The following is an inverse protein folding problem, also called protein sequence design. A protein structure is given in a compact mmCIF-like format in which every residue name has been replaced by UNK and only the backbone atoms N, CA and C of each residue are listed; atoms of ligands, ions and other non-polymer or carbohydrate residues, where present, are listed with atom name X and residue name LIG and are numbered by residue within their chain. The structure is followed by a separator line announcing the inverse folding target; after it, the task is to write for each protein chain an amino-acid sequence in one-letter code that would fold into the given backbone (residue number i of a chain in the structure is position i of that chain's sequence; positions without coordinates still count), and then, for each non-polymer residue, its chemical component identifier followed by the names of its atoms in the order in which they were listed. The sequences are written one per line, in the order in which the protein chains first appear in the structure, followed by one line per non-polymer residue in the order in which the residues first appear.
data_IF_109019886928
#
_entry.id   IF_109019886928
#
_cell.length_a   1.000
_cell.length_b   1.000
_cell.length_c   1.000
_cell.angle_alpha   90.00
_cell.angle_beta   90.00
_cell.angle_gamma   90.00
#
_symmetry.space_group_name_H-M   'P 1'
#
loop_
_entity.id
_entity.type
_entity.pdbx_description
1 polymer ?
#
# COMPACT_ATOMS: atom_id res chain seq x y z
N UNK A 1 -28.40 37.18 18.84
CA UNK A 1 -28.27 35.73 18.55
C UNK A 1 -28.62 35.80 17.29
N UNK A 2 -28.18 35.45 15.96
CA UNK A 2 -27.53 34.36 15.92
C UNK A 2 -25.98 34.68 15.25
N UNK A 3 -24.59 33.62 15.47
CA UNK A 3 -23.43 33.88 15.07
C UNK A 3 -23.95 32.81 13.61
N UNK A 4 -23.47 33.22 12.24
CA UNK A 4 -22.62 32.58 11.07
C UNK A 4 -21.58 32.10 10.68
N UNK A 5 -20.45 31.05 10.74
CA UNK A 5 -19.27 31.29 11.06
C UNK A 5 -19.31 30.67 8.98
N UNK A 6 -18.42 30.76 8.17
CA UNK A 6 -17.90 30.37 7.73
C UNK A 6 -16.41 30.60 6.80
N UNK A 7 -15.83 29.17 6.49
CA UNK A 7 -14.07 29.47 7.08
C UNK A 7 -13.49 28.57 5.53
N UNK A 8 -12.73 29.39 5.45
CA UNK A 8 -11.30 28.93 4.60
C UNK A 8 -11.22 28.91 2.98
N UNK A 9 -10.61 28.68 1.98
CA UNK A 9 -8.84 28.62 2.34
C UNK A 9 -8.44 29.24 1.29
N UNK A 10 -6.85 29.45 1.46
CA UNK A 10 -6.09 30.58 0.92
C UNK A 10 -5.28 30.08 -0.68
N UNK A 11 -5.55 30.87 -1.40
CA UNK A 11 -4.66 31.37 -2.43
C UNK A 11 -3.40 30.97 -2.11
N UNK A 12 -2.14 30.04 -2.77
CA UNK A 12 -1.10 30.98 -3.31
C UNK A 12 -0.26 30.34 -4.34
N UNK A 13 -0.12 31.29 -5.27
CA UNK A 13 0.59 30.76 -6.20
C UNK A 13 1.91 31.93 -5.58
N UNK A 14 3.48 31.36 -6.29
CA UNK A 14 4.05 32.11 -6.83
C UNK A 14 5.06 31.67 -7.90
N UNK A 15 5.56 32.97 -9.44
CA UNK A 15 6.26 32.96 -10.36
C UNK A 15 7.54 33.17 -10.43
N UNK A 16 8.28 32.45 -10.96
CA UNK A 16 9.53 32.31 -11.36
C UNK A 16 10.11 32.13 -12.41
N UNK A 17 11.42 33.37 -13.21
CA UNK A 17 11.65 33.31 -14.27
C UNK A 17 12.91 32.93 -14.38
N UNK A 18 13.54 32.51 -15.15
CA UNK A 18 14.99 32.71 -16.10
C UNK A 18 15.52 31.30 -15.60
N UNK A 19 16.36 30.65 -16.36
CA UNK A 19 17.01 30.93 -18.12
C UNK A 19 17.86 29.80 -18.84
N UNK A 20 17.79 29.61 -19.87
CA UNK A 20 18.73 28.75 -20.88
C UNK A 20 19.69 27.98 -19.71
N UNK A 21 19.88 26.96 -20.19
CA UNK A 21 19.25 25.89 -21.41
C UNK A 21 18.32 23.98 -19.90
N UNK A 22 17.96 23.47 -20.36
CA UNK A 22 18.14 22.28 -19.88
C UNK A 22 16.40 21.84 -19.56
N UNK A 23 16.74 20.41 -19.99
CA UNK A 23 15.83 19.11 -19.31
C UNK A 23 14.09 19.55 -18.70
N UNK A 24 13.61 18.38 -19.55
CA UNK A 24 12.59 17.94 -19.03
C UNK A 24 11.86 17.68 -17.61
N UNK A 25 12.35 18.71 -17.33
CA UNK A 25 11.70 18.29 -15.34
C UNK A 25 10.48 18.21 -15.31
N UNK A 26 10.32 17.07 -14.69
CA UNK A 26 8.90 16.53 -14.20
C UNK A 26 8.92 17.64 -12.76
N UNK A 27 7.97 18.35 -12.78
CA UNK A 27 7.92 19.77 -11.75
C UNK A 27 7.30 18.79 -10.14
N UNK A 28 7.83 18.09 -9.56
CA UNK A 28 7.37 17.39 -8.97
C UNK A 28 7.35 18.61 -7.30
N UNK A 29 7.96 20.38 -7.80
CA UNK A 29 7.90 20.87 -6.66
C UNK A 29 6.34 21.28 -5.91
N UNK A 30 5.01 20.80 -7.02
CA UNK A 30 3.98 20.89 -6.26
C UNK A 30 3.30 19.57 -5.26
N UNK A 31 4.52 18.91 -5.08
CA UNK A 31 4.60 17.75 -4.05
C UNK A 31 6.16 17.79 -3.43
N UNK A 32 5.87 17.98 -2.58
CA UNK A 32 7.66 17.97 -1.45
C UNK A 32 7.54 16.54 -1.15
N UNK A 33 7.28 15.76 -2.18
CA UNK A 33 7.30 13.73 -1.62
C UNK A 33 8.73 13.41 -2.39
N UNK A 34 9.88 13.23 -1.81
CA UNK A 34 10.29 12.12 -2.57
C UNK A 34 10.84 10.87 -2.84
N UNK A 35 8.71 10.41 -2.37
CA UNK A 35 8.74 8.96 -2.62
C UNK A 35 6.76 9.11 -3.17
N UNK A 36 6.74 8.38 -3.99
CA UNK A 36 5.16 8.49 -4.22
C UNK A 36 4.73 7.30 -3.31
N UNK A 37 3.34 6.81 -3.06
CA UNK A 37 2.59 5.92 -2.30
C UNK A 37 1.48 6.04 -2.60
N UNK A 38 1.26 4.81 -2.93
CA UNK A 38 -0.10 4.07 -2.66
C UNK A 38 -0.65 2.88 -2.16
N UNK A 39 -2.14 3.09 -2.31
CA UNK A 39 -2.71 1.30 -1.47
C UNK A 39 -2.92 -0.20 -2.54
N UNK A 40 -2.56 -1.31 -2.04
CA UNK A 40 -2.81 -1.96 -2.70
C UNK A 40 -4.15 -2.26 -3.36
N UNK A 41 -4.48 -2.34 -4.70
CA UNK A 41 -5.35 -2.34 -5.71
C UNK A 41 -6.32 -1.33 -5.86
N UNK A 42 -5.77 0.29 -5.12
CA UNK A 42 -6.27 1.62 -5.58
C UNK A 42 -5.36 1.77 -6.40
N UNK A 43 -6.39 2.38 -7.65
CA UNK A 43 -6.37 3.14 -8.88
C UNK A 43 -5.19 4.30 -8.28
N UNK A 44 -4.46 4.69 -9.27
CA UNK A 44 -3.17 6.31 -8.58
C UNK A 44 -3.20 6.95 -10.05
N UNK A 45 -2.73 7.91 -10.04
CA UNK A 45 -2.48 8.76 -10.62
C UNK A 45 -1.05 9.50 -10.44
N UNK A 46 -0.65 9.84 -11.48
CA UNK A 46 1.21 10.84 -11.51
C UNK A 46 0.80 11.88 -12.73
N UNK A 47 1.66 13.07 -12.59
CA UNK A 47 1.37 13.89 -13.67
C UNK A 47 3.16 14.15 -14.10
N UNK A 48 2.99 14.22 -15.44
CA UNK A 48 3.92 14.68 -15.90
C UNK A 48 3.36 16.29 -16.64
N UNK A 49 4.52 16.80 -16.42
CA UNK A 49 4.33 18.41 -16.95
C UNK A 49 5.60 18.31 -17.70
N UNK A 50 5.87 18.91 -18.98
CA UNK A 50 6.77 19.32 -19.69
C UNK A 50 7.28 20.53 -19.51
N UNK A 51 8.69 20.48 -19.93
CA UNK A 51 8.88 22.02 -19.02
C UNK A 51 9.51 23.05 -20.14
N UNK A 52 9.56 23.17 -21.43
CA UNK A 52 9.42 24.27 -22.51
C UNK A 52 9.16 23.81 -23.85
N UNK A 53 9.21 24.27 -25.08
CA UNK A 53 8.79 24.17 -26.75
C UNK A 53 7.68 23.76 -26.82
N UNK A 54 7.19 22.29 -26.02
CA UNK A 54 6.42 21.32 -26.23
C UNK A 54 4.67 22.07 -26.14
N UNK A 55 4.78 22.40 -25.48
CA UNK A 55 3.36 23.50 -24.86
C UNK A 55 3.49 24.24 -25.69
N UNK A 56 3.81 25.15 -26.52
CA UNK A 56 3.62 26.00 -27.66
C UNK A 56 3.30 25.19 -28.56
N UNK A 57 3.61 24.33 -29.04
CA UNK A 57 2.91 23.56 -30.17
C UNK A 57 1.71 22.58 -29.85
N UNK A 58 1.70 22.50 -28.43
CA UNK A 58 -0.10 21.88 -28.06
C UNK A 58 -0.82 22.66 -27.13
N UNK A 59 -1.96 23.30 -28.86
CA UNK A 59 -3.14 24.14 -28.29
C UNK A 59 -3.97 23.26 -27.66
N UNK A 60 -4.40 22.29 -27.98
CA UNK A 60 -5.79 21.50 -27.57
C UNK A 60 -5.46 20.03 -27.11
N UNK A 61 -4.12 19.05 -27.58
CA UNK A 61 -4.43 17.80 -27.21
C UNK A 61 -3.05 17.76 -27.93
N UNK A 62 -2.04 17.10 -27.12
CA UNK A 62 -0.90 16.53 -26.88
C UNK A 62 -0.63 15.55 -27.40
N UNK A 63 -0.14 14.66 -28.54
CA UNK A 63 -0.03 13.50 -28.73
C UNK A 63 0.70 12.44 -27.37
N UNK A 64 -0.24 11.67 -27.10
CA UNK A 64 -0.27 10.84 -25.61
C UNK A 64 0.50 9.79 -26.45
N UNK A 65 0.50 9.40 -27.15
CA UNK A 65 1.51 8.19 -28.20
C UNK A 65 2.87 8.52 -27.81
N UNK A 66 3.21 9.43 -27.66
CA UNK A 66 4.93 9.83 -27.32
C UNK A 66 5.19 9.68 -25.90
N UNK A 67 4.05 9.90 -24.94
CA UNK A 67 4.32 9.28 -23.19
C UNK A 67 4.12 7.64 -23.23
N UNK A 68 4.98 7.35 -22.41
CA UNK A 68 4.83 5.98 -21.84
C UNK A 68 5.16 5.78 -20.43
N UNK A 69 4.31 5.15 -19.75
CA UNK A 69 4.53 4.83 -18.00
C UNK A 69 4.26 3.10 -18.13
N UNK A 70 5.15 2.83 -17.22
CA UNK A 70 4.94 1.53 -16.85
C UNK A 70 5.52 1.19 -15.46
N UNK A 71 4.77 0.17 -14.75
CA UNK A 71 5.45 -0.41 -13.22
C UNK A 71 5.10 -1.61 -13.40
N UNK A 72 6.22 -2.67 -13.25
CA UNK A 72 5.88 -4.41 -12.33
C UNK A 72 5.36 -4.77 -13.74
N UNK A 73 5.53 -4.36 -15.25
CA UNK A 73 4.86 -4.86 -16.18
C UNK A 73 3.36 -4.34 -16.65
N UNK A 74 3.38 -3.49 -16.04
CA UNK A 74 1.63 -2.66 -16.47
C UNK A 74 1.83 -1.41 -16.88
N UNK A 75 1.36 -1.11 -18.00
CA UNK A 75 1.47 0.18 -18.67
C UNK A 75 0.63 1.32 -18.28
N UNK A 76 0.67 2.30 -18.12
CA UNK A 76 -0.49 3.55 -17.80
C UNK A 76 -1.34 4.06 -18.67
N UNK A 77 -2.64 4.44 -18.35
CA UNK A 77 -3.47 4.99 -19.46
C UNK A 77 -2.92 7.00 -19.66
N UNK A 78 -2.76 6.82 -20.45
CA UNK A 78 -2.20 8.63 -20.82
C UNK A 78 -3.30 9.53 -21.27
N UNK A 79 -3.66 10.48 -20.70
CA UNK A 79 -4.38 11.52 -20.76
C UNK A 79 -3.67 13.02 -21.23
N UNK A 80 -3.66 14.11 -21.52
CA UNK A 80 -2.96 15.17 -21.61
C UNK A 80 -4.58 16.31 -21.18
N UNK A 81 -4.13 16.79 -20.10
CA UNK A 81 -5.07 17.48 -19.56
C UNK A 81 -4.58 18.99 -19.79
N UNK A 82 -5.71 19.49 -20.64
CA UNK A 82 -5.23 20.68 -21.41
C UNK A 82 -5.39 22.13 -20.41
N UNK A 83 -6.03 21.67 -18.75
CA UNK A 83 -6.29 22.70 -17.78
C UNK A 83 -4.95 22.23 -16.61
N UNK A 84 -3.61 23.27 -16.88
CA UNK A 84 -2.38 23.02 -15.82
C UNK A 84 -1.43 22.60 -17.06
N UNK A 85 -1.55 21.99 -18.31
CA UNK A 85 -0.27 21.94 -19.71
C UNK A 85 0.46 20.12 -18.89
N UNK A 86 -0.39 19.08 -18.64
CA UNK A 86 0.34 18.06 -18.25
C UNK A 86 -0.13 16.53 -18.89
N UNK A 87 0.75 15.82 -18.72
CA UNK A 87 -0.09 14.24 -18.75
C UNK A 87 -0.47 14.00 -17.59
N UNK A 88 -1.30 13.08 -17.55
CA UNK A 88 -1.86 12.62 -16.42
C UNK A 88 -1.62 10.65 -16.99
N UNK A 89 -0.92 10.31 -16.08
CA UNK A 89 -0.92 9.01 -16.40
C UNK A 89 -1.61 8.16 -15.03
N UNK A 90 -2.45 7.16 -15.71
CA UNK A 90 -3.07 6.58 -14.73
C UNK A 90 -3.03 5.14 -14.54
N UNK A 91 -3.00 4.31 -13.71
CA UNK A 91 -3.31 3.14 -13.23
C UNK A 91 -4.62 2.32 -12.68
N UNK A 92 -5.30 2.30 -13.62
CA UNK A 92 -6.91 2.13 -13.13
C UNK A 92 -7.17 0.41 -12.15
N UNK A 93 -6.41 -0.14 -12.03
CA UNK A 93 -6.53 -1.22 -11.09
C UNK A 93 -5.21 -1.47 -9.95
N UNK A 94 -4.66 -0.24 -9.73
CA UNK A 94 -3.45 0.16 -9.16
C UNK A 94 -2.47 -1.18 -9.02
N UNK A 95 -2.32 -1.71 -7.98
CA UNK A 95 -1.00 -2.97 -7.39
C UNK A 95 -1.36 -3.73 -7.00
N UNK A 96 -2.30 -5.00 -6.63
CA UNK A 96 -2.72 -5.75 -5.77
C UNK A 96 -0.98 -6.00 -4.86
N UNK A 97 0.11 -6.22 -5.25
CA UNK A 97 0.90 -6.43 -4.20
C UNK A 97 1.72 -5.40 -3.96
N UNK A 98 1.92 -5.04 -2.22
CA UNK A 98 2.62 -4.36 -1.50
C UNK A 98 4.57 -4.62 -1.92
N UNK A 99 4.81 -3.51 -1.22
CA UNK A 99 6.63 -3.37 -1.92
C UNK A 99 7.01 -1.88 -2.42
N UNK A 100 8.21 -1.72 -2.38
CA UNK A 100 8.78 -0.81 -3.56
C UNK A 100 8.97 -1.50 -5.25
N UNK A 101 8.53 -0.58 -5.66
CA UNK A 101 8.72 -0.44 -7.14
C UNK A 101 9.45 0.72 -7.55
N UNK A 102 9.34 1.00 -9.22
CA UNK A 102 9.78 1.80 -9.69
C UNK A 102 9.20 2.21 -11.30
N UNK A 103 8.50 3.49 -11.05
CA UNK A 103 7.78 3.25 -12.39
C UNK A 103 8.56 4.07 -13.11
N UNK A 104 8.98 3.51 -14.04
CA UNK A 104 9.41 4.21 -15.17
C UNK A 104 9.08 4.90 -16.34
N UNK A 105 9.41 6.71 -16.82
CA UNK A 105 8.59 7.41 -17.49
C UNK A 105 9.28 7.68 -18.74
N UNK A 106 8.76 7.43 -19.84
CA UNK A 106 9.20 7.74 -21.08
C UNK A 106 8.61 9.39 -21.89
N UNK A 107 9.65 9.64 -22.93
CA UNK A 107 8.76 10.76 -23.54
C UNK A 107 9.91 9.86 -24.98
N UNK A 108 8.91 9.64 -26.40
CA UNK A 108 9.35 9.04 -27.26
C UNK A 108 9.76 7.87 -26.48
N UNK A 109 11.23 7.34 -27.14
CA UNK A 109 12.00 6.28 -26.55
C UNK A 109 12.95 6.50 -25.59
N UNK A 110 13.59 7.81 -25.27
CA UNK A 110 13.79 7.86 -23.97
C UNK A 110 13.32 8.45 -22.52
N UNK A 111 14.19 8.18 -21.77
CA UNK A 111 13.71 8.41 -20.03
C UNK A 111 13.17 9.80 -19.90
N UNK A 112 12.31 9.89 -19.44
CA UNK A 112 11.64 11.38 -18.87
C UNK A 112 13.02 11.54 -17.79
N UNK A 113 13.83 12.71 -17.21
CA UNK A 113 13.90 13.44 -16.42
C UNK A 113 14.07 12.33 -14.64
N UNK A 114 14.25 12.30 -14.34
CA UNK A 114 14.43 11.49 -13.10
C UNK A 114 13.84 9.94 -12.85
N UNK A 115 13.28 9.89 -13.71
CA UNK A 115 12.82 8.50 -14.44
C UNK A 115 14.17 7.46 -13.73
N UNK A 116 13.99 6.26 -13.41
CA UNK A 116 12.41 6.01 -12.63
C UNK A 116 12.40 6.25 -11.51
N UNK A 117 11.11 6.76 -10.87
CA UNK A 117 10.54 7.23 -9.88
C UNK A 117 10.24 6.15 -8.86
N UNK A 118 10.86 6.17 -7.71
CA UNK A 118 10.10 5.30 -6.73
C UNK A 118 8.68 5.18 -5.96
N UNK A 119 8.14 4.28 -6.42
CA UNK A 119 6.59 3.93 -5.50
C UNK A 119 7.09 3.17 -4.68
N UNK A 120 5.94 3.41 -2.95
CA UNK A 120 5.58 2.25 -2.35
C UNK A 120 4.38 1.97 -2.08
N UNK A 121 3.72 0.91 -2.51
CA UNK A 121 2.69 0.11 -2.28
C UNK A 121 2.37 -0.50 -0.83
N UNK A 122 1.81 0.27 -0.20
CA UNK A 122 1.23 -0.25 1.56
C UNK A 122 -0.03 -1.20 1.15
N UNK A 123 0.14 -1.77 2.16
CA UNK A 123 -1.51 -3.04 2.23
C UNK A 123 -2.93 -2.74 2.51
N UNK A 124 -3.93 -3.15 1.76
CA UNK A 124 -5.34 -2.52 1.75
C UNK A 124 -6.04 -2.62 3.03
N UNK A 125 -6.60 -2.53 3.66
CA UNK A 125 -7.74 -2.54 4.73
C UNK A 125 -7.57 -3.99 4.82
N UNK A 126 -7.17 -4.33 6.58
CA UNK A 126 -7.21 -5.91 6.91
C UNK A 126 -8.51 -6.49 6.63
N UNK A 127 -8.47 -7.79 6.27
CA UNK A 127 -9.82 -8.69 6.36
C UNK A 127 -9.30 -9.96 7.29
N UNK A 128 -10.23 -10.01 8.21
CA UNK A 128 -10.01 -11.04 9.17
C UNK A 128 -9.77 -12.24 9.02
N UNK A 129 -11.01 -12.68 7.86
CA UNK A 129 -10.81 -14.03 7.37
C UNK A 129 -9.69 -14.57 6.04
N UNK A 130 -8.91 -13.12 6.05
CA UNK A 130 -7.43 -13.56 5.26
C UNK A 130 -6.36 -13.91 6.34
N UNK A 131 -6.52 -13.43 7.46
CA UNK A 131 -5.42 -14.15 8.38
C UNK A 131 -5.40 -15.51 8.59
N UNK A 132 -3.84 -15.61 8.33
CA UNK A 132 -3.11 -17.11 8.13
C UNK A 132 -2.75 -17.40 9.61
N UNK A 133 -2.86 -18.90 9.95
CA UNK A 133 -1.52 -19.29 10.64
C UNK A 133 -0.50 -19.45 10.24
N UNK A 134 0.91 -19.06 10.85
CA UNK A 134 2.53 -19.50 10.24
C UNK A 134 3.34 -20.53 11.76
N UNK A 135 3.82 -21.16 11.35
CA UNK A 135 5.03 -21.93 11.76
C UNK A 135 3.76 -23.03 13.25
N UNK A 136 2.42 -23.24 12.55
CA UNK A 136 1.95 -24.33 13.40
C UNK A 136 3.02 -25.84 13.33
N UNK A 137 2.40 -25.78 15.25
CA UNK A 137 3.25 -27.46 15.89
C UNK A 137 1.81 -28.03 15.92
N UNK A 138 1.91 -29.43 15.53
CA UNK A 138 0.88 -30.90 15.25
C UNK A 138 1.00 -31.13 16.58
N UNK A 139 2.06 -31.22 17.34
CA UNK A 139 2.61 -31.85 18.13
C UNK A 139 3.95 -31.54 19.36
N UNK A 140 3.64 -31.67 20.84
CA UNK A 140 4.44 -31.25 22.12
C UNK A 140 4.30 -31.69 23.09
N UNK A 141 5.37 -31.48 23.86
CA UNK A 141 5.78 -32.50 24.94
C UNK A 141 5.11 -32.08 26.00
N UNK A 142 4.57 -32.28 26.94
CA UNK A 142 3.35 -32.40 28.20
C UNK A 142 4.53 -31.00 28.93
N UNK A 143 3.80 -30.12 29.70
CA UNK A 143 4.50 -28.82 30.44
C UNK A 143 5.31 -28.19 29.41
N UNK A 144 5.51 -28.67 28.49
CA UNK A 144 6.35 -27.33 27.44
C UNK A 144 5.47 -26.60 26.50
N UNK A 145 6.03 -25.06 26.67
CA UNK A 145 5.02 -24.06 25.86
C UNK A 145 5.26 -24.12 24.33
N UNK A 146 4.17 -24.00 23.37
CA UNK A 146 4.00 -24.33 22.00
C UNK A 146 3.36 -22.76 21.60
N UNK A 147 4.59 -22.44 20.67
CA UNK A 147 4.44 -21.30 20.00
C UNK A 147 3.95 -21.03 18.68
N UNK A 148 3.07 -20.52 17.73
CA UNK A 148 2.66 -20.46 16.54
C UNK A 148 2.12 -18.90 16.39
N UNK A 149 2.03 -18.36 15.30
CA UNK A 149 1.41 -17.02 14.73
C UNK A 149 0.55 -17.04 13.64
N UNK A 150 -0.07 -16.39 14.09
CA UNK A 150 -1.07 -15.63 13.09
C UNK A 150 -0.75 -14.12 12.64
N UNK A 151 -0.60 -13.92 10.89
CA UNK A 151 -0.72 -12.77 10.33
C UNK A 151 -1.78 -12.21 9.64
N UNK A 152 -2.03 -10.99 10.24
CA UNK A 152 -3.41 -10.12 9.31
C UNK A 152 -2.77 -10.16 7.86
N UNK A 153 -4.16 -10.19 7.16
CA UNK A 153 -3.72 -9.82 5.91
C UNK A 153 -4.65 -9.16 5.14
N UNK A 154 -4.55 -8.48 4.08
CA UNK A 154 -5.55 -7.87 3.13
C UNK A 154 -6.00 -8.40 2.37
N UNK A 155 -7.44 -7.98 1.36
CA UNK A 155 -8.39 -8.98 0.38
C UNK A 155 -7.19 -9.23 -0.62
N UNK A 156 -6.17 -8.88 -0.67
CA UNK A 156 -5.05 -9.59 -1.76
C UNK A 156 -4.52 -10.28 -1.49
N UNK A 157 -4.11 -10.27 0.00
CA UNK A 157 -3.27 -11.53 0.74
C UNK A 157 -2.24 -11.16 1.03
N UNK A 158 -1.95 -9.79 1.04
CA UNK A 158 -0.68 -8.55 1.70
C UNK A 158 -0.20 -9.07 3.29
N UNK A 159 0.25 -8.96 3.79
CA UNK A 159 0.37 -9.47 5.08
C UNK A 159 0.68 -7.58 5.68
N UNK A 160 -0.78 -7.24 6.83
CA UNK A 160 -1.09 -5.84 7.05
C UNK A 160 0.65 -5.08 8.41
N UNK A 161 0.99 -4.02 8.05
CA UNK A 161 1.59 -3.51 8.47
C UNK A 161 1.38 -3.08 9.79
N UNK A 162 -0.13 -2.80 10.52
CA UNK A 162 -0.46 -2.50 11.38
C UNK A 162 -2.20 -3.32 11.79
N UNK A 163 -2.37 -3.88 12.70
CA UNK A 163 -3.20 -5.10 12.55
C UNK A 163 -4.13 -4.74 14.08
N UNK A 164 -5.34 -4.55 14.19
CA UNK A 164 -6.36 -4.43 15.59
C UNK A 164 -7.17 -5.32 15.84
N UNK A 165 -7.18 -6.95 15.00
CA UNK A 165 -7.42 -7.70 15.04
C UNK A 165 -7.70 -8.46 16.57
N UNK A 166 -8.87 -8.70 17.06
CA UNK A 166 -8.95 -9.32 18.32
C UNK A 166 -8.63 -10.68 18.32
N UNK A 167 -8.13 -11.39 18.76
CA UNK A 167 -7.72 -12.87 18.45
C UNK A 167 -8.29 -13.32 19.66
N UNK A 168 -9.09 -14.24 19.83
CA UNK A 168 -9.31 -15.07 21.03
C UNK A 168 -8.80 -16.55 20.56
N UNK A 169 -8.10 -17.12 21.72
CA UNK A 169 -7.62 -18.85 20.95
C UNK A 169 -8.05 -19.84 22.24
N UNK A 170 -8.54 -20.95 21.88
CA UNK A 170 -8.80 -22.00 23.23
C UNK A 170 -8.41 -23.52 22.52
N UNK A 171 -7.71 -23.80 23.53
CA UNK A 171 -7.48 -24.70 23.67
C UNK A 171 -8.20 -26.31 24.90
N UNK A 172 -8.26 -27.06 23.66
CA UNK A 172 -9.40 -28.44 24.59
C UNK A 172 -8.97 -29.32 24.69
N UNK A 173 -8.30 -29.81 25.73
CA UNK A 173 -8.08 -31.69 25.63
C UNK A 173 -9.30 -32.37 25.46
N UNK A 174 -9.46 -33.09 24.04
CA UNK A 174 -10.57 -34.24 23.90
C UNK A 174 -10.89 -35.05 25.09
N UNK A 175 -10.56 -35.53 25.42
CA UNK A 175 -10.62 -37.24 26.31
C UNK A 175 -11.36 -36.26 27.79
N UNK A 176 -11.30 -35.09 28.42
CA UNK A 176 -11.46 -34.47 29.42
C UNK A 176 -12.08 -33.43 29.71
N UNK A 177 -12.39 -33.04 28.22
CA UNK A 177 -13.00 -31.60 28.05
C UNK A 177 -12.01 -30.09 28.91
N UNK A 178 -10.55 -30.82 29.08
CA UNK A 178 -10.61 -29.70 29.82
C UNK A 178 -9.51 -28.41 29.22
N UNK A 179 -10.38 -27.31 29.14
CA UNK A 179 -10.02 -25.81 28.58
C UNK A 179 -8.79 -25.79 28.91
N UNK A 180 -7.74 -25.04 28.13
CA UNK A 180 -6.28 -24.31 28.26
C UNK A 180 -6.25 -23.17 28.51
N UNK A 181 -6.00 -22.43 28.88
CA UNK A 181 -5.88 -20.77 28.29
C UNK A 181 -4.82 -20.30 27.62
N UNK A 182 -5.12 -20.09 26.69
CA UNK A 182 -4.00 -19.51 25.80
C UNK A 182 -3.39 -18.26 25.66
N UNK A 183 -2.45 -17.37 25.50
CA UNK A 183 -1.87 -15.88 25.19
C UNK A 183 -2.17 -15.77 24.24
N UNK A 184 -2.43 -14.49 23.66
CA UNK A 184 -1.80 -13.68 22.18
C UNK A 184 -0.97 -12.48 22.68
N UNK A 185 -0.10 -12.40 22.03
CA UNK A 185 0.88 -11.10 22.17
C UNK A 185 0.85 -10.70 20.65
N UNK A 186 0.49 -9.30 20.04
CA UNK A 186 1.04 -8.22 19.34
C UNK A 186 2.40 -8.04 19.26
N UNK A 187 3.19 -8.36 18.11
CA UNK A 187 4.11 -8.26 17.62
C UNK A 187 4.80 -6.93 16.77
N UNK A 188 3.48 -6.24 16.37
CA UNK A 188 3.46 -6.03 14.92
C UNK A 188 3.57 -6.26 13.74
N UNK A 189 3.59 -5.47 12.74
CA UNK A 189 3.41 -6.19 11.53
C UNK A 189 2.54 -7.15 11.48
N UNK A 190 1.67 -6.60 11.88
CA UNK A 190 0.22 -7.72 11.75
C UNK A 190 0.13 -8.69 11.94
N UNK A 191 1.48 -9.15 12.80
CA UNK A 191 1.47 -10.20 13.46
C UNK A 191 1.27 -10.82 14.76
N UNK A 192 1.10 -11.68 15.16
CA UNK A 192 0.38 -11.80 16.45
C UNK A 192 1.37 -13.57 16.83
N UNK A 193 1.64 -13.64 18.09
CA UNK A 193 2.12 -14.40 18.56
C UNK A 193 1.15 -15.56 19.80
N UNK A 194 1.22 -16.26 19.09
CA UNK A 194 -0.04 -17.22 19.99
C UNK A 194 0.47 -18.53 21.09
N UNK A 195 0.53 -18.32 22.04
CA UNK A 195 1.30 -19.69 23.08
C UNK A 195 0.64 -20.24 24.14
N UNK A 196 0.76 -21.51 23.83
CA UNK A 196 0.27 -22.67 24.91
C UNK A 196 0.96 -23.75 25.41
N UNK A 197 0.34 -24.07 26.51
CA UNK A 197 1.02 -25.15 27.12
C UNK A 197 0.07 -26.43 27.80
N UNK A 198 0.32 -27.62 27.14
CA UNK A 198 -0.61 -28.33 27.33
C UNK A 198 -0.04 -29.48 28.80
N UNK A 199 -0.71 -29.71 29.58
CA UNK A 199 -0.34 -30.49 31.03
C UNK A 199 -0.85 -31.39 31.18
N UNK A 200 -1.84 -32.36 30.09
CA UNK A 200 -1.78 -34.02 30.74
C UNK A 200 -1.05 -34.29 28.73
N UNK A 201 -0.70 -35.33 28.76
CA UNK A 201 -0.89 -36.35 27.04
C UNK A 201 -1.96 -36.48 26.65
N UNK A 202 -2.01 -36.58 25.30
CA UNK A 202 -3.46 -36.96 24.56
C UNK A 202 -3.65 -35.78 23.47
N UNK A 203 -4.80 -35.90 22.84
CA UNK A 203 -5.29 -34.57 21.65
C UNK A 203 -5.68 -33.91 22.28
N UNK A 204 -5.51 -32.67 21.40
CA UNK A 204 -5.74 -31.30 21.73
C UNK A 204 -7.02 -30.47 20.58
N UNK A 205 -7.78 -29.82 20.65
CA UNK A 205 -8.84 -29.56 19.59
C UNK A 205 -8.29 -28.22 19.84
N UNK A 206 -8.17 -27.29 18.99
CA UNK A 206 -7.01 -26.08 19.02
C UNK A 206 -8.53 -25.00 17.83
N UNK A 207 -8.81 -23.80 18.80
CA UNK A 207 -10.21 -22.84 18.09
C UNK A 207 -9.43 -21.79 18.27
N UNK A 208 -9.63 -21.05 16.54
CA UNK A 208 -8.72 -19.41 16.37
C UNK A 208 -10.34 -18.80 15.86
N UNK A 209 -10.59 -17.59 16.91
CA UNK A 209 -11.16 -16.77 16.04
C UNK A 209 -10.57 -15.70 16.57
N UNK A 210 -10.95 -15.18 14.99
CA UNK A 210 -10.53 -13.38 14.82
C UNK A 210 -11.57 -12.65 14.41
N UNK A 211 -12.07 -12.06 14.89
CA UNK A 211 -12.82 -10.36 15.06
C UNK A 211 -12.00 -8.93 14.84
N UNK A 212 -12.77 -7.98 14.30
CA UNK A 212 -12.39 -6.74 14.22
C UNK A 212 -13.53 -6.09 15.26
#
# INVERSE_FOLDING_TARGET
MRRSSFLLLLTFLPVILASSESCLTLDISACNQTQISTVAGEPFSIFLKPSDAFIASCSSSCDTSLVNASIAGQQATVEYATTGSYYQLTWTNGLDVTGSFSITCKLNDGDVVNSPYPLVVTPAAEVPSRAIQKNYVSSAVVNSTVTFFVQSRDQYGNDVSVSQLLITVTLTQTLTNLVLPGSVAYLGNGKYEISFRGTLSGSYSLIIMVET
#
